data_IF_272748743657
#
_entry.id   IF_272748743657
#
_cell.length_a   1.000
_cell.length_b   1.000
_cell.length_c   1.000
_cell.angle_alpha   90.00
_cell.angle_beta   90.00
_cell.angle_gamma   90.00
#
_symmetry.space_group_name_H-M   'P 1'
#
loop_
_entity.id
_entity.type
_entity.pdbx_description
1 polymer ?
#
# COMPACT_ATOMS: atom_id res chain seq x y z
N UNK A 1 20.16 -17.88 -6.69
CA UNK A 1 19.26 -16.71 -6.54
C UNK A 1 20.04 -16.26 -5.22
N UNK A 2 20.11 -14.90 -5.03
CA UNK A 2 21.10 -14.49 -3.41
C UNK A 2 19.93 -14.36 -2.40
N UNK A 3 20.59 -14.73 -1.32
CA UNK A 3 20.12 -14.99 -0.08
C UNK A 3 19.31 -13.25 0.02
N UNK A 4 19.76 -11.92 -0.33
CA UNK A 4 19.16 -10.63 -0.35
C UNK A 4 17.93 -11.03 -1.49
N UNK A 5 18.18 -11.50 -2.41
CA UNK A 5 17.20 -11.85 -3.53
C UNK A 5 15.73 -11.78 -3.25
N UNK A 6 16.15 -13.23 -2.47
CA UNK A 6 14.71 -14.39 -1.95
C UNK A 6 14.04 -13.05 -0.89
N UNK A 7 14.97 -12.47 -0.03
CA UNK A 7 14.40 -11.55 1.42
C UNK A 7 13.91 -10.62 0.06
N UNK A 8 13.98 -9.98 -0.63
CA UNK A 8 13.28 -9.18 -1.43
C UNK A 8 12.28 -9.17 -2.25
N UNK A 9 12.15 -10.70 -2.58
CA UNK A 9 10.92 -11.03 -3.35
C UNK A 9 9.88 -11.35 -2.39
N UNK A 10 10.22 -12.19 -1.09
CA UNK A 10 9.18 -12.68 -0.15
C UNK A 10 8.51 -11.14 0.84
N UNK A 11 9.53 -10.17 0.88
CA UNK A 11 9.11 -8.86 1.46
C UNK A 11 8.21 -7.99 0.20
N UNK A 12 8.21 -8.16 -1.19
CA UNK A 12 7.19 -7.64 -1.68
C UNK A 12 5.35 -8.34 -1.54
N UNK A 13 6.18 -9.84 -1.46
CA UNK A 13 4.57 -11.03 -1.35
C UNK A 13 3.99 -10.27 -0.24
N UNK A 14 4.41 -9.81 0.78
CA UNK A 14 4.60 -9.48 2.46
C UNK A 14 3.76 -7.77 1.90
N UNK A 15 4.16 -7.18 1.22
CA UNK A 15 3.83 -5.53 0.96
C UNK A 15 2.22 -6.37 -0.22
N UNK A 16 2.29 -7.23 -0.80
CA UNK A 16 1.30 -7.54 -1.85
C UNK A 16 -0.20 -8.26 -0.99
N UNK A 17 0.26 -9.18 0.18
CA UNK A 17 -0.89 -9.15 1.03
C UNK A 17 -1.54 -8.73 2.45
N UNK A 18 -0.36 -7.58 2.78
CA UNK A 18 -1.04 -6.54 3.44
C UNK A 18 -1.47 -5.63 2.49
N UNK A 19 -1.50 -5.01 0.93
CA UNK A 19 -2.37 -4.34 0.18
C UNK A 19 -3.58 -5.26 0.23
N UNK A 20 -3.72 -6.44 0.19
CA UNK A 20 -5.38 -7.32 0.00
C UNK A 20 -6.02 -7.07 1.59
N UNK A 21 -4.97 -7.03 2.31
CA UNK A 21 -6.48 -6.99 3.70
C UNK A 21 -6.55 -5.57 3.93
N UNK A 22 -5.84 -4.67 3.54
CA UNK A 22 -6.07 -3.17 3.78
C UNK A 22 -7.11 -2.86 2.60
N UNK A 23 -7.34 -3.69 0.96
CA UNK A 23 -8.35 -3.28 0.12
C UNK A 23 -9.95 -3.76 1.24
N UNK A 24 -9.67 -5.18 1.98
CA UNK A 24 -11.12 -5.73 2.93
C UNK A 24 -11.47 -4.78 3.82
N UNK A 25 -10.26 -3.98 4.57
CA UNK A 25 -10.81 -3.21 5.53
C UNK A 25 -11.39 -2.23 5.45
N UNK A 26 -11.12 -1.42 3.96
CA UNK A 26 -11.97 -0.49 3.65
C UNK A 26 -12.83 -0.85 2.92
N UNK A 27 -13.07 -1.45 2.27
CA UNK A 27 -14.19 -2.01 1.48
C UNK A 27 -15.48 -2.19 3.03
N UNK A 28 -15.26 -3.10 3.81
CA UNK A 28 -15.71 -3.14 4.93
C UNK A 28 -16.55 -2.17 5.73
N UNK A 29 -15.88 -0.79 5.06
CA UNK A 29 -16.62 0.25 6.03
C UNK A 29 -18.05 0.79 5.47
N UNK A 30 -18.26 0.19 4.15
CA UNK A 30 -19.13 0.39 3.26
C UNK A 30 -20.21 -0.58 4.17
N UNK A 31 -19.95 -1.68 4.35
CA UNK A 31 -21.13 -2.08 5.38
C UNK A 31 -21.30 -1.48 6.95
N UNK A 32 -19.97 -1.30 7.54
CA UNK A 32 -19.79 -0.95 8.90
C UNK A 32 -20.26 0.49 9.25
N UNK A 33 -20.21 1.45 8.21
CA UNK A 33 -20.45 3.01 8.17
C UNK A 33 -19.87 3.69 9.03
N UNK A 34 -20.13 4.36 9.51
CA UNK A 34 -19.07 5.77 10.33
C UNK A 34 -18.21 5.78 11.32
N UNK A 35 -18.82 4.37 12.18
CA UNK A 35 -17.81 3.73 12.75
C UNK A 35 -16.69 3.33 12.72
N UNK A 36 -16.60 2.54 11.29
CA UNK A 36 -15.53 1.99 10.58
C UNK A 36 -14.67 3.25 10.15
N UNK A 37 -15.09 4.01 9.19
CA UNK A 37 -14.57 4.83 8.78
C UNK A 37 -14.05 6.13 9.89
N UNK A 38 -14.10 6.32 10.83
CA UNK A 38 -13.78 7.01 12.21
C UNK A 38 -12.61 5.98 12.34
N UNK A 39 -12.80 5.35 12.59
CA UNK A 39 -11.36 3.59 13.25
C UNK A 39 -10.47 3.98 12.61
N UNK A 40 -10.58 4.15 11.68
CA UNK A 40 -9.55 4.35 10.31
C UNK A 40 -9.25 5.62 9.94
N UNK A 41 -9.51 6.83 10.69
CA UNK A 41 -9.12 8.18 11.24
C UNK A 41 -9.79 8.50 9.49
N UNK A 42 -10.76 8.32 8.80
CA UNK A 42 -11.19 9.20 7.58
C UNK A 42 -11.38 10.59 7.82
N UNK A 43 -11.47 11.54 7.09
CA UNK A 43 -11.73 13.10 7.25
C UNK A 43 -12.96 13.20 7.53
N UNK A 44 -13.25 14.21 7.99
CA UNK A 44 -14.64 14.69 9.00
C UNK A 44 -15.66 14.63 7.39
N UNK A 45 -15.38 14.95 6.66
CA UNK A 45 -16.48 15.48 5.52
C UNK A 45 -16.75 13.87 4.87
N UNK A 46 -15.75 12.37 4.82
CA UNK A 46 -15.94 11.35 4.63
C UNK A 46 -17.00 10.67 5.83
N UNK A 47 -16.73 10.73 6.73
CA UNK A 47 -17.17 10.58 8.13
C UNK A 47 -18.98 11.07 8.23
N UNK A 48 -19.10 12.28 7.85
CA UNK A 48 -20.45 12.96 7.60
C UNK A 48 -20.57 12.40 6.62
N UNK A 49 -20.26 12.26 5.25
CA UNK A 49 -21.30 11.89 3.94
C UNK A 49 -21.60 10.54 4.63
N UNK A 50 -21.02 9.71 4.85
CA UNK A 50 -21.49 7.92 5.89
C UNK A 50 -22.35 8.39 6.50
N UNK A 51 -22.43 9.30 7.66
CA UNK A 51 -23.54 9.21 8.82
C UNK A 51 -24.88 10.24 7.69
N UNK A 52 -24.70 11.08 6.95
CA UNK A 52 -26.02 11.36 6.17
C UNK A 52 -26.34 10.31 5.13
N UNK A 53 -25.80 9.24 4.88
CA UNK A 53 -25.91 8.13 4.02
C UNK A 53 -25.65 8.59 2.12
N UNK A 54 -24.61 9.34 2.18
CA UNK A 54 -24.60 10.08 0.70
C UNK A 54 -23.45 9.57 0.19
N UNK A 55 -23.47 9.14 -1.13
CA UNK A 55 -22.71 8.89 -1.87
C UNK A 55 -21.00 8.93 -2.22
N UNK A 56 -20.53 10.05 -1.00
CA UNK A 56 -19.50 10.27 -1.12
C UNK A 56 -18.33 9.48 -0.84
N UNK A 57 -18.97 8.70 0.24
CA UNK A 57 -18.28 8.30 1.19
C UNK A 57 -17.89 6.95 0.77
N UNK A 58 -18.88 6.14 0.46
CA UNK A 58 -18.48 5.05 -0.54
C UNK A 58 -17.96 4.58 -1.34
N UNK A 59 -18.05 6.07 -2.37
CA UNK A 59 -17.09 6.37 -3.77
C UNK A 59 -15.86 6.15 -3.19
N UNK A 60 -15.08 7.21 -2.31
CA UNK A 60 -13.85 7.23 -1.74
C UNK A 60 -13.34 6.09 -1.25
N UNK A 61 -14.23 5.17 -0.56
CA UNK A 61 -13.94 4.10 -0.07
C UNK A 61 -12.98 3.12 -1.35
N UNK A 62 -13.87 2.70 -2.59
CA UNK A 62 -13.48 2.07 -3.77
C UNK A 62 -12.14 2.78 -4.41
N UNK A 63 -12.12 4.31 -4.21
CA UNK A 63 -11.22 5.25 -5.23
C UNK A 63 -10.02 4.01 -4.30
N UNK A 64 -10.00 4.49 -2.52
CA UNK A 64 -9.05 4.25 -1.75
C UNK A 64 -8.43 3.06 -1.71
N UNK A 65 -9.43 1.44 -2.23
CA UNK A 65 -9.36 0.27 -2.27
C UNK A 65 -8.96 -0.22 -3.38
N UNK A 66 -8.94 0.56 -4.34
CA UNK A 66 -8.41 0.51 -6.18
C UNK A 66 -7.02 0.65 -6.05
N UNK A 67 -6.76 1.34 -5.39
CA UNK A 67 -5.13 1.99 -5.32
C UNK A 67 -4.80 1.06 -4.44
N UNK A 68 -4.78 0.82 -3.50
CA UNK A 68 -4.24 -0.23 -2.37
C UNK A 68 -4.20 -1.48 -3.56
N UNK A 69 -5.07 -2.11 -4.17
CA UNK A 69 -5.22 -3.13 -5.33
C UNK A 69 -4.13 -2.86 -6.66
N UNK A 70 -4.04 -1.90 -6.78
CA UNK A 70 -2.66 -1.62 -7.57
C UNK A 70 -1.90 -2.10 -6.87
N UNK A 71 -1.46 -1.12 -5.94
CA UNK A 71 -0.19 -1.19 -5.49
C UNK A 71 -0.01 -3.06 -4.50
N UNK A 72 -0.74 -3.35 -4.37
CA UNK A 72 -0.48 -5.23 -4.30
C UNK A 72 -0.17 -5.55 -5.98
N UNK A 73 -0.66 -5.30 -6.59
CA UNK A 73 -0.49 -5.72 -8.29
C UNK A 73 0.94 -5.71 -8.38
N UNK A 74 1.52 -4.09 -8.51
CA UNK A 74 2.78 -3.60 -9.13
C UNK A 74 3.84 -4.53 -7.77
N UNK A 75 3.58 -5.06 -6.93
CA UNK A 75 4.45 -5.46 -5.38
C UNK A 75 4.39 -6.48 -6.22
N UNK A 76 3.35 -8.02 -6.48
CA UNK A 76 3.33 -8.87 -7.29
C UNK A 76 4.10 -9.22 -8.48
N UNK A 77 3.68 -7.86 -9.11
CA UNK A 77 4.98 -7.69 -10.37
C UNK A 77 6.30 -7.53 -10.18
N UNK A 78 6.61 -6.73 -9.52
CA UNK A 78 8.20 -6.47 -8.84
C UNK A 78 8.78 -7.95 -8.20
N UNK A 79 8.07 -8.70 -7.30
CA UNK A 79 8.21 -9.91 -6.89
C UNK A 79 8.23 -11.13 -8.18
N UNK A 80 8.02 -10.67 -9.64
CA UNK A 80 7.95 -11.86 -10.52
C UNK A 80 6.84 -12.67 -10.42
N UNK A 81 5.66 -12.66 -9.46
CA UNK A 81 4.78 -13.29 -9.64
C UNK A 81 3.92 -13.26 -10.43
N UNK A 82 3.41 -12.17 -11.40
CA UNK A 82 2.53 -11.57 -12.23
C UNK A 82 3.35 -11.49 -13.30
N UNK A 83 2.81 -11.53 -14.77
CA UNK A 83 3.12 -11.10 -15.74
C UNK A 83 3.69 -9.16 -15.54
N UNK A 84 4.48 -8.49 -16.07
CA UNK A 84 5.19 -7.29 -15.68
C UNK A 84 4.15 -6.59 -15.97
N UNK A 85 3.64 -5.88 -15.44
CA UNK A 85 2.77 -4.40 -15.75
C UNK A 85 3.75 -3.49 -16.53
N UNK A 86 3.74 -1.98 -17.50
CA UNK A 86 4.15 -1.43 -17.89
C UNK A 86 4.44 -0.15 -16.49
N UNK A 87 5.58 0.08 -15.98
CA UNK A 87 5.97 1.31 -15.22
C UNK A 87 6.49 0.38 -14.09
N UNK A 88 6.17 -1.03 -13.47
CA UNK A 88 6.32 -1.19 -12.21
C UNK A 88 7.73 -0.74 -11.90
N UNK A 89 8.99 -0.20 -11.90
CA UNK A 89 9.75 0.34 -11.26
C UNK A 89 9.04 1.69 -10.77
N UNK A 90 8.71 2.21 -11.08
CA UNK A 90 8.36 3.82 -11.06
C UNK A 90 7.27 3.61 -9.89
N UNK A 91 6.45 2.98 -9.88
CA UNK A 91 4.96 2.47 -9.06
C UNK A 91 5.66 1.82 -8.20
N UNK A 92 6.74 1.22 -7.91
CA UNK A 92 7.44 0.81 -6.90
C UNK A 92 8.16 1.91 -6.06
N UNK A 93 8.83 2.66 -6.88
CA UNK A 93 9.43 4.05 -6.13
C UNK A 93 8.18 4.76 -5.58
N UNK A 94 6.93 5.19 -6.50
CA UNK A 94 5.98 5.39 -5.34
C UNK A 94 5.24 5.05 -4.52
N UNK A 95 5.14 3.32 -4.57
CA UNK A 95 4.20 2.83 -3.10
C UNK A 95 5.49 2.87 -2.25
N UNK A 96 6.91 2.58 -2.49
CA UNK A 96 8.15 2.84 -1.11
C UNK A 96 7.75 4.09 -0.37
N UNK A 97 8.06 5.23 -1.98
CA UNK A 97 7.75 6.43 -0.93
C UNK A 97 6.41 6.92 -0.21
N UNK A 98 5.16 6.67 -0.77
CA UNK A 98 4.10 7.06 -0.17
C UNK A 98 4.17 6.68 0.59
N UNK A 99 4.30 4.85 1.24
CA UNK A 99 3.81 4.02 2.35
C UNK A 99 4.74 5.15 3.47
N UNK A 100 6.32 5.20 3.24
CA UNK A 100 7.31 5.69 3.96
C UNK A 100 6.72 6.97 4.61
N UNK A 101 6.57 8.02 3.86
CA UNK A 101 5.93 9.07 3.96
C UNK A 101 4.54 8.98 5.00
N UNK A 102 3.42 8.01 4.51
CA UNK A 102 2.44 7.80 5.58
C UNK A 102 2.34 7.85 6.83
N UNK A 103 3.53 6.27 6.76
CA UNK A 103 4.15 6.08 7.77
C UNK A 103 4.88 7.17 8.79
N UNK A 104 5.40 7.84 8.30
CA UNK A 104 5.95 9.01 9.51
C UNK A 104 5.23 10.14 9.27
N UNK A 105 4.10 10.68 8.77
CA UNK A 105 3.36 11.41 9.05
C UNK A 105 2.41 10.84 10.15
N UNK A 106 1.68 9.93 10.56
CA UNK A 106 1.06 8.61 10.93
C UNK A 106 1.79 8.77 12.51
N UNK A 107 2.95 8.49 12.45
CA UNK A 107 3.47 8.78 13.80
C UNK A 107 4.14 10.16 14.26
N UNK A 108 3.99 10.90 13.27
CA UNK A 108 4.18 12.23 13.99
C UNK A 108 2.78 12.60 14.07
N UNK A 109 1.80 12.33 13.36
CA UNK A 109 0.55 12.57 13.81
C UNK A 109 -0.05 11.77 15.44
N UNK A 110 0.38 10.77 15.62
CA UNK A 110 0.20 9.63 16.86
C UNK A 110 1.13 10.48 17.77
N UNK A 111 1.90 11.07 17.34
CA UNK A 111 2.49 12.04 18.72
C UNK A 111 1.86 13.24 19.22
N UNK A 112 1.80 14.30 18.74
CA UNK A 112 0.85 15.50 18.63
C UNK A 112 -0.69 15.23 18.80
N UNK A 113 -1.46 13.85 18.43
CA UNK A 113 -2.72 13.74 18.85
C UNK A 113 -3.22 12.73 19.02
N UNK A 114 -2.37 12.62 20.22
CA UNK A 114 -2.91 10.72 21.03
C UNK A 114 -4.32 10.52 20.95
N UNK A 115 -5.05 11.45 21.89
CA UNK A 115 -6.17 11.46 21.83
C UNK A 115 -7.43 10.46 20.58
N UNK A 116 -6.58 11.24 19.62
CA UNK A 116 -7.37 11.01 18.36
C UNK A 116 -7.09 9.94 17.49
N UNK A 117 -5.84 8.95 17.93
CA UNK A 117 -5.21 7.83 17.35
C UNK A 117 -5.80 6.60 18.08
N UNK A 118 -6.46 5.52 17.22
CA UNK A 118 -6.85 4.55 17.32
C UNK A 118 -5.97 3.16 17.50
N UNK A 119 -5.88 2.12 18.41
CA UNK A 119 -5.12 0.94 17.88
C UNK A 119 -4.81 0.47 16.72
N UNK A 120 -6.29 0.41 15.54
CA UNK A 120 -6.35 0.37 14.57
C UNK A 120 -4.93 1.39 13.60
N UNK A 121 -5.49 2.66 13.77
CA UNK A 121 -4.52 3.62 12.47
C UNK A 121 -2.82 3.47 13.18
N UNK A 122 -3.07 3.33 14.86
CA UNK A 122 -1.34 3.26 14.73
C UNK A 122 -0.73 1.45 14.23
N UNK A 123 -1.43 0.82 14.83
CA UNK A 123 -0.59 -0.67 13.93
C UNK A 123 -0.68 -0.65 12.23
N UNK A 124 -1.71 0.03 11.58
CA UNK A 124 -1.99 0.25 9.92
C UNK A 124 -0.47 1.21 9.69
N UNK A 125 -0.04 2.13 10.68
CA UNK A 125 0.95 2.90 10.43
C UNK A 125 2.12 2.35 10.16
N UNK A 126 2.33 1.52 11.62
CA UNK A 126 3.33 0.75 11.39
C UNK A 126 4.02 -0.31 10.46
N UNK A 127 2.59 -0.98 10.34
CA UNK A 127 2.81 -1.84 8.84
C UNK A 127 3.16 -1.24 7.77
N UNK A 128 2.04 -0.13 7.29
CA UNK A 128 2.66 0.58 6.13
C UNK A 128 3.90 1.07 6.16
N UNK A 129 4.61 1.52 7.23
CA UNK A 129 5.78 2.32 7.40
C UNK A 129 7.04 1.21 6.71
N UNK A 130 6.86 -0.10 7.30
CA UNK A 130 7.75 -1.40 7.46
C UNK A 130 7.61 -1.83 5.54
N UNK A 131 6.30 -1.80 5.26
CA UNK A 131 5.99 -2.02 3.96
C UNK A 131 6.78 -1.07 3.04
N UNK A 132 6.91 0.57 2.99
CA UNK A 132 7.41 1.28 2.37
C UNK A 132 8.83 1.15 2.54
N UNK A 133 9.52 1.04 3.57
CA UNK A 133 11.02 0.34 3.78
C UNK A 133 11.11 -0.88 2.75
N UNK A 134 10.64 -1.69 3.26
CA UNK A 134 10.59 -3.39 2.10
C UNK A 134 10.63 -3.02 1.20
N UNK A 135 9.60 -1.79 0.75
CA UNK A 135 9.68 -2.04 -0.97
C UNK A 135 10.89 -1.14 -1.21
N UNK A 136 11.07 0.03 -0.85
CA UNK A 136 12.59 0.55 -1.43
C UNK A 136 13.61 -0.02 -1.51
N UNK A 137 14.14 -1.28 -0.52
CA UNK A 137 14.86 -2.22 -0.45
C UNK A 137 14.80 -2.80 -1.91
N UNK A 138 13.65 -3.57 -2.08
CA UNK A 138 13.29 -4.50 -2.55
C UNK A 138 13.65 -3.73 -4.13
N UNK A 139 13.17 -2.58 -4.37
CA UNK A 139 13.55 -2.01 -5.47
C UNK A 139 15.06 -2.36 -6.50
N UNK A 140 16.01 -2.66 -5.74
CA UNK A 140 17.48 -2.51 -6.04
C UNK A 140 17.36 -4.19 -6.96
N UNK A 141 16.52 -4.95 -6.38
CA UNK A 141 16.30 -6.31 -7.08
C UNK A 141 15.76 -6.64 -8.45
N UNK A 142 14.79 -5.61 -8.11
CA UNK A 142 13.82 -5.79 -9.37
C UNK A 142 14.19 -5.91 -10.91
N UNK A 143 14.17 -6.48 -11.48
CA UNK A 143 15.15 -5.95 -12.93
C UNK A 143 14.51 -4.71 -13.57
N UNK A 144 15.16 -4.18 -13.74
CA UNK A 144 14.78 -2.94 -14.60
C UNK A 144 14.61 -3.71 -15.86
N UNK A 145 13.29 -3.16 -16.95
CA UNK A 145 13.53 -3.53 -18.39
C UNK A 145 14.73 -3.17 -18.92
N UNK A 146 15.60 -2.33 -18.74
CA UNK A 146 16.65 -1.81 -19.22
C UNK A 146 17.61 -3.13 -19.03
N UNK A 147 17.96 -3.97 -18.27
CA UNK A 147 18.60 -5.50 -17.68
C UNK A 147 18.21 -6.18 -18.07
N UNK A 148 17.14 -6.41 -19.33
CA UNK A 148 17.25 -7.37 -20.32
C UNK A 148 18.39 -7.88 -20.84
N UNK A 149 18.40 -9.08 -20.48
CA UNK A 149 19.89 -9.13 -21.67
C UNK A 149 19.69 -9.33 -23.04
N UNK A 150 20.39 -8.74 -23.84
CA UNK A 150 20.59 -8.56 -25.03
C UNK A 150 20.43 -10.17 -25.36
N UNK A 151 19.03 -9.99 -26.08
CA UNK A 151 18.99 -11.58 -26.89
C UNK A 151 19.79 -11.58 -28.35
N UNK A 152 20.44 -10.55 -28.90
CA UNK A 152 20.95 -10.47 -29.99
C UNK A 152 22.82 -10.75 -29.90
N UNK A 153 22.86 -11.03 -28.72
CA UNK A 153 24.23 -11.76 -28.29
C UNK A 153 24.32 -13.18 -28.16
N UNK A 154 23.71 -13.93 -28.85
CA UNK A 154 23.69 -15.12 -28.53
C UNK A 154 23.17 -15.67 -30.26
N UNK A 155 23.58 -14.70 -31.20
CA UNK A 155 23.73 -15.55 -32.87
C UNK A 155 24.96 -15.22 -33.01
#
# INVERSE_FOLDING_TARGET
MDKKQKFAIWGLVFVALMAAVTVVAHMSCIWLGEACYRAQLAPKEVVESAKNGTLFAPIATVGISFLFALCGAYALAGAGLIKRLPLTYIALWAIGVLCTLRGIVGIGFSLVYVDMVTVYSFVATMIWFTCGVITCFAIKWVPTCAQAPNKSALN
#
